data_IF_097546337843
#
_entry.id   IF_097546337843
#
_cell.length_a   1.000
_cell.length_b   1.000
_cell.length_c   1.000
_cell.angle_alpha   90.00
_cell.angle_beta   90.00
_cell.angle_gamma   90.00
#
_symmetry.space_group_name_H-M   'P 1'
#
loop_
_entity.id
_entity.type
_entity.pdbx_description
1 polymer ?
#
# COMPACT_ATOMS: atom_id res chain seq x y z
N UNK A 1 18.51 16.64 20.88
CA UNK A 1 19.62 17.34 20.97
C UNK A 1 21.15 16.73 20.04
N UNK A 2 21.38 15.51 20.10
CA UNK A 2 22.63 15.02 19.21
C UNK A 2 22.46 15.31 17.95
N UNK A 3 21.36 15.71 17.27
CA UNK A 3 21.24 16.24 15.32
C UNK A 3 21.73 17.85 15.05
N UNK A 4 21.59 18.41 16.54
CA UNK A 4 21.63 20.09 16.59
C UNK A 4 23.31 20.28 16.04
N UNK A 5 23.73 19.67 17.10
CA UNK A 5 25.50 19.96 17.46
C UNK A 5 25.99 19.39 16.08
N UNK A 6 26.03 18.25 15.40
CA UNK A 6 26.74 17.67 14.30
C UNK A 6 26.28 18.60 13.17
N UNK A 7 24.97 19.55 12.79
CA UNK A 7 25.06 20.43 12.02
C UNK A 7 25.63 21.57 12.19
N UNK A 8 26.20 22.09 13.64
CA UNK A 8 26.16 23.01 13.77
C UNK A 8 27.84 23.09 13.84
N UNK A 9 28.89 21.80 13.89
CA UNK A 9 29.84 21.87 13.78
C UNK A 9 30.31 21.66 12.48
N UNK A 10 29.39 21.15 11.63
CA UNK A 10 29.29 21.22 10.30
C UNK A 10 29.37 22.78 9.56
N UNK A 11 28.27 23.38 10.31
CA UNK A 11 28.26 24.92 9.82
C UNK A 11 29.61 25.72 10.29
N UNK A 12 30.28 25.03 11.41
CA UNK A 12 31.25 26.02 11.65
C UNK A 12 32.66 25.68 10.57
N UNK A 13 32.33 24.31 9.83
CA UNK A 13 33.62 23.79 9.66
C UNK A 13 33.53 24.55 8.05
N UNK A 14 32.55 24.63 7.53
CA UNK A 14 32.26 25.05 6.34
C UNK A 14 32.76 26.84 6.26
N UNK A 15 32.06 27.13 6.90
CA UNK A 15 32.52 28.59 7.45
C UNK A 15 34.26 29.37 7.58
N UNK A 16 34.62 28.36 8.58
CA UNK A 16 36.31 28.19 8.73
C UNK A 16 36.84 27.93 7.13
N UNK A 17 36.29 27.08 6.82
CA UNK A 17 36.93 26.67 5.68
C UNK A 17 36.82 27.49 4.24
N UNK A 18 35.24 28.37 4.06
CA UNK A 18 35.58 28.98 3.59
C UNK A 18 36.28 30.41 3.73
N UNK A 19 36.57 30.97 5.04
CA UNK A 19 37.18 32.06 5.43
C UNK A 19 38.92 31.66 5.13
N UNK A 20 38.95 30.52 5.41
CA UNK A 20 40.46 30.10 4.81
C UNK A 20 41.00 30.18 3.45
N UNK A 21 39.49 29.71 2.72
CA UNK A 21 40.13 29.98 0.84
C UNK A 21 39.97 31.31 0.86
N UNK A 22 39.29 31.90 0.98
CA UNK A 22 39.12 33.76 1.24
C UNK A 22 40.52 34.36 1.31
N UNK A 23 40.89 34.19 2.55
CA UNK A 23 42.20 34.61 3.33
C UNK A 23 43.23 33.98 2.01
N UNK A 24 43.48 32.67 1.39
CA UNK A 24 44.44 32.32 0.96
C UNK A 24 44.53 33.40 -0.66
N UNK A 25 43.14 33.37 -0.95
CA UNK A 25 43.23 33.89 -2.33
C UNK A 25 43.49 35.15 -1.75
N UNK A 26 43.43 36.19 -1.09
CA UNK A 26 44.10 37.40 -0.72
C UNK A 26 45.25 37.23 -1.08
N UNK A 27 45.88 36.37 -0.07
CA UNK A 27 47.56 36.54 0.07
C UNK A 27 48.46 36.31 -1.25
N UNK A 28 47.67 35.70 -2.28
CA UNK A 28 48.09 35.16 -3.40
C UNK A 28 47.87 36.18 -4.37
N UNK A 29 46.80 36.76 -4.26
CA UNK A 29 46.51 38.05 -5.59
C UNK A 29 46.07 39.31 -5.09
N UNK A 30 46.34 39.31 -4.13
CA UNK A 30 46.22 40.63 -3.15
C UNK A 30 45.14 41.89 -3.57
N UNK A 31 44.16 41.52 -4.53
CA UNK A 31 43.57 42.34 -5.06
C UNK A 31 41.81 42.30 -4.19
N UNK A 32 41.82 43.36 -3.72
CA UNK A 32 40.08 43.46 -2.70
C UNK A 32 39.31 43.69 -3.24
N UNK A 33 39.76 44.63 -4.39
CA UNK A 33 38.63 45.00 -4.88
C UNK A 33 37.76 44.19 -5.98
N UNK A 34 38.39 43.05 -6.93
CA UNK A 34 37.89 41.92 -7.73
C UNK A 34 37.74 41.10 -6.70
N UNK A 35 38.05 40.80 -5.28
CA UNK A 35 37.03 40.08 -4.85
C UNK A 35 35.84 40.59 -3.51
N UNK A 36 35.77 41.75 -3.76
CA UNK A 36 34.78 42.51 -3.13
C UNK A 36 33.40 42.49 -4.16
N UNK A 37 33.74 42.41 -5.37
CA UNK A 37 32.61 42.46 -6.51
C UNK A 37 32.25 41.20 -6.66
N UNK A 38 33.35 40.19 -6.59
CA UNK A 38 32.83 38.64 -7.03
C UNK A 38 32.14 38.07 -5.43
N UNK A 39 32.48 39.09 -4.42
CA UNK A 39 31.70 38.59 -3.30
C UNK A 39 30.08 39.24 -2.84
N UNK A 40 29.78 40.55 -3.54
CA UNK A 40 28.47 40.99 -3.52
C UNK A 40 27.51 40.23 -4.92
N UNK A 41 28.37 40.01 -6.25
CA UNK A 41 27.74 39.20 -7.35
C UNK A 41 27.19 37.72 -6.48
N UNK A 42 27.93 36.90 -6.07
CA UNK A 42 27.69 35.93 -5.35
C UNK A 42 25.93 36.20 -4.32
N UNK A 43 26.40 37.24 -3.37
CA UNK A 43 25.43 37.51 -2.33
C UNK A 43 23.86 37.75 -3.25
N UNK A 44 24.21 38.17 -4.27
CA UNK A 44 22.74 39.04 -5.09
C UNK A 44 22.23 37.61 -5.81
N UNK A 45 22.93 36.37 -5.64
CA UNK A 45 22.80 35.08 -6.88
C UNK A 45 21.86 34.44 -5.51
N UNK A 46 22.36 34.52 -4.14
CA UNK A 46 21.94 33.52 -2.91
C UNK A 46 20.34 33.58 -2.86
N UNK A 47 19.78 34.44 -3.13
CA UNK A 47 18.27 34.33 -2.98
C UNK A 47 17.45 33.59 -4.33
N UNK A 48 18.11 33.20 -5.46
CA UNK A 48 17.65 33.17 -6.44
C UNK A 48 18.12 31.58 -5.81
N UNK A 49 19.77 30.94 -5.50
CA UNK A 49 20.28 29.62 -5.60
C UNK A 49 19.27 29.34 -4.08
N UNK A 50 18.66 29.77 -3.19
CA UNK A 50 18.42 28.88 -2.13
C UNK A 50 16.79 28.78 -2.59
N UNK A 51 15.99 29.55 -3.19
CA UNK A 51 14.74 29.24 -3.80
C UNK A 51 14.90 28.27 -4.75
N UNK A 52 16.31 27.61 -5.26
CA UNK A 52 16.12 26.71 -6.34
C UNK A 52 15.90 25.13 -5.87
N UNK A 53 17.13 25.32 -5.16
CA UNK A 53 17.42 24.20 -3.94
C UNK A 53 16.58 23.97 -3.06
N UNK A 54 15.87 25.10 -2.55
CA UNK A 54 14.72 24.71 -1.48
C UNK A 54 13.64 23.86 -2.79
N UNK A 55 13.08 24.38 -3.99
CA UNK A 55 11.94 23.72 -4.54
C UNK A 55 12.22 22.32 -4.83
N UNK A 56 13.99 21.90 -5.46
CA UNK A 56 14.20 20.64 -5.68
C UNK A 56 14.44 19.89 -5.09
N UNK A 57 14.97 20.14 -3.85
CA UNK A 57 14.85 19.36 -2.19
C UNK A 57 13.71 19.10 -1.81
N UNK A 58 12.77 20.07 -1.78
CA UNK A 58 11.58 19.64 -1.00
C UNK A 58 10.90 18.76 -2.11
N UNK A 59 10.50 19.00 -3.38
CA UNK A 59 10.31 17.91 -4.26
C UNK A 59 10.84 16.31 -4.11
N UNK A 60 12.29 16.36 -4.22
CA UNK A 60 12.87 15.01 -3.84
C UNK A 60 12.83 14.27 -2.73
N UNK A 61 12.88 15.30 -1.31
CA UNK A 61 12.29 15.06 0.16
C UNK A 61 10.54 14.49 -0.07
N UNK A 62 9.65 15.19 -0.69
CA UNK A 62 8.28 14.57 -1.01
C UNK A 62 8.23 13.51 -1.66
N UNK A 63 9.17 13.15 -2.78
CA UNK A 63 9.01 11.78 -3.61
C UNK A 63 9.31 10.75 -2.50
N UNK A 64 10.48 10.73 -2.10
CA UNK A 64 10.82 9.90 -0.81
C UNK A 64 9.93 9.47 0.38
N UNK A 65 9.70 10.74 0.84
CA UNK A 65 8.75 10.71 1.84
C UNK A 65 7.28 9.76 1.56
N UNK A 66 6.57 10.00 0.13
CA UNK A 66 5.75 9.49 -0.46
C UNK A 66 6.02 7.92 -0.65
N UNK A 67 6.79 7.33 -1.59
CA UNK A 67 7.90 6.21 -1.84
C UNK A 67 7.77 5.58 -0.13
N UNK A 68 8.25 5.39 0.65
CA UNK A 68 8.03 5.27 1.72
C UNK A 68 6.36 4.75 2.83
N UNK A 69 5.89 6.08 2.37
CA UNK A 69 4.95 5.45 3.62
C UNK A 69 3.99 4.64 2.66
N UNK A 70 4.20 4.62 0.91
CA UNK A 70 3.59 3.73 0.33
C UNK A 70 4.18 2.15 0.60
N UNK A 71 5.51 2.48 0.77
CA UNK A 71 5.97 0.94 1.12
C UNK A 71 5.82 0.43 2.86
N UNK A 72 5.61 1.38 3.60
CA UNK A 72 4.64 0.83 4.81
C UNK A 72 3.30 0.83 4.77
N UNK A 73 2.70 0.57 3.90
CA UNK A 73 1.08 0.81 3.65
C UNK A 73 1.04 -1.14 3.10
N UNK A 74 2.20 -1.54 2.32
CA UNK A 74 2.16 -2.43 1.70
C UNK A 74 2.86 -3.39 2.65
N UNK A 75 3.55 -2.90 3.76
CA UNK A 75 3.70 -4.33 5.20
C UNK A 75 1.94 -4.18 5.71
N UNK A 76 1.77 -3.56 5.66
CA UNK A 76 -0.23 -3.37 6.21
C UNK A 76 -0.99 -3.87 5.51
N UNK A 77 -1.09 -3.85 4.13
CA UNK A 77 -1.80 -5.25 3.50
C UNK A 77 -1.19 -6.37 3.64
N UNK A 78 -0.12 -6.78 3.58
CA UNK A 78 1.15 -7.76 3.25
C UNK A 78 -0.05 -8.81 4.93
N UNK A 79 0.51 -7.67 6.35
CA UNK A 79 0.06 -8.73 7.29
C UNK A 79 -1.92 -8.92 7.32
N UNK A 80 -2.51 -7.91 6.32
CA UNK A 80 -3.86 -8.46 5.80
C UNK A 80 -3.97 -9.34 5.58
N UNK A 81 -3.59 -9.62 4.51
CA UNK A 81 -3.94 -10.88 3.42
C UNK A 81 -3.34 -11.94 4.26
N UNK A 82 -2.45 -11.91 4.91
CA UNK A 82 -1.50 -13.13 6.09
C UNK A 82 -2.61 -13.65 7.04
N UNK A 83 -3.18 -12.46 7.60
CA UNK A 83 -3.87 -12.89 8.92
C UNK A 83 -5.44 -13.07 8.34
N UNK A 84 -6.18 -11.88 7.60
CA UNK A 84 -7.55 -12.18 7.06
C UNK A 84 -8.16 -12.55 5.77
N UNK A 85 -7.18 -11.55 4.70
CA UNK A 85 -6.99 -11.35 3.27
C UNK A 85 -7.57 -12.67 2.56
N UNK A 86 -6.24 -13.57 2.66
CA UNK A 86 -5.99 -14.99 2.26
C UNK A 86 -6.89 -16.06 2.80
N UNK A 87 -7.54 -16.26 3.74
CA UNK A 87 -8.54 -17.22 4.15
C UNK A 87 -9.49 -16.58 3.88
N UNK A 88 -10.40 -15.37 3.79
CA UNK A 88 -11.40 -14.88 3.17
C UNK A 88 -11.62 -14.66 1.81
N UNK A 89 -10.24 -14.95 1.11
CA UNK A 89 -10.64 -15.06 -0.70
C UNK A 89 -10.62 -17.07 -0.71
N UNK A 90 -10.20 -17.63 0.35
CA UNK A 90 -10.51 -19.13 -0.06
C UNK A 90 -11.86 -19.62 0.84
N UNK A 91 -12.40 -18.52 1.93
CA UNK A 91 -13.94 -18.79 2.10
C UNK A 91 -14.99 -18.46 1.20
N UNK A 92 -14.42 -17.33 0.66
CA UNK A 92 -15.58 -17.00 -0.73
C UNK A 92 -15.74 -17.58 -2.00
N UNK A 93 -14.23 -17.77 -2.31
CA UNK A 93 -14.61 -18.73 -3.89
C UNK A 93 -14.76 -19.58 -4.01
N UNK A 94 -15.44 -20.01 -3.11
CA UNK A 94 -16.26 -21.48 -3.65
C UNK A 94 -17.72 -21.25 -3.91
N UNK A 95 -17.79 -19.99 -3.05
CA UNK A 95 -19.17 -19.50 -3.21
C UNK A 95 -19.53 -18.86 -4.70
N UNK A 96 -18.48 -18.38 -5.23
CA UNK A 96 -18.67 -17.65 -6.96
C UNK A 96 -19.02 -18.80 -7.93
N UNK A 97 -19.76 -18.26 -8.14
CA UNK A 97 -20.16 -19.68 -9.74
C UNK A 97 -19.70 -18.93 -11.10
N UNK A 98 -18.56 -17.98 -10.90
CA UNK A 98 -17.99 -17.95 -12.33
C UNK A 98 -16.30 -18.55 -11.61
N UNK A 99 -16.34 -18.58 -10.83
CA UNK A 99 -14.90 -19.48 -10.15
C UNK A 99 -14.50 -19.80 -11.63
N UNK A 100 -14.83 -20.82 -12.22
CA UNK A 100 -14.36 -21.71 -13.37
C UNK A 100 -13.75 -21.10 -14.70
N UNK A 101 -14.82 -19.87 -14.60
CA UNK A 101 -13.96 -18.67 -15.75
C UNK A 101 -12.96 -17.64 -15.10
N UNK A 102 -12.81 -17.40 -14.04
CA UNK A 102 -12.06 -16.69 -13.25
C UNK A 102 -10.45 -17.37 -13.00
N UNK A 103 -10.60 -18.71 -12.21
CA UNK A 103 -9.13 -19.50 -12.27
C UNK A 103 -8.57 -19.80 -13.28
N UNK A 104 -8.79 -19.50 -14.72
CA UNK A 104 -7.87 -20.27 -15.41
C UNK A 104 -6.93 -18.70 -16.25
N UNK A 105 -7.96 -17.92 -16.04
CA UNK A 105 -7.16 -16.44 -15.97
C UNK A 105 -6.06 -15.63 -15.28
N UNK A 106 -6.31 -16.40 -13.76
CA UNK A 106 -5.22 -15.89 -12.87
C UNK A 106 -4.29 -17.15 -12.80
N UNK A 107 -4.24 -18.20 -13.45
CA UNK A 107 -3.24 -19.14 -13.07
C UNK A 107 -2.11 -18.49 -13.85
N UNK A 108 -1.87 -18.15 -14.74
CA UNK A 108 -0.69 -18.06 -14.98
C UNK A 108 0.40 -16.43 -14.60
N UNK A 109 -0.60 -15.80 -13.57
CA UNK A 109 -0.20 -14.73 -12.88
C UNK A 109 1.32 -14.59 -12.27
N UNK A 110 1.94 -15.50 -12.55
CA UNK A 110 3.62 -15.45 -12.43
C UNK A 110 4.35 -14.61 -13.82
N UNK A 111 3.58 -14.94 -14.80
CA UNK A 111 4.41 -14.13 -16.02
C UNK A 111 3.85 -12.81 -16.12
N UNK A 112 3.29 -12.31 -15.49
CA UNK A 112 2.45 -10.83 -15.37
C UNK A 112 3.38 -9.78 -15.24
N UNK A 113 3.50 -8.69 -15.74
CA UNK A 113 4.20 -7.52 -15.28
C UNK A 113 3.17 -6.69 -14.73
N UNK A 114 3.75 -5.30 -14.08
CA UNK A 114 3.04 -4.78 -13.37
C UNK A 114 1.86 -4.00 -14.02
N UNK A 115 1.91 -3.61 -15.72
CA UNK A 115 0.67 -3.12 -16.18
C UNK A 115 -0.46 -4.55 -16.79
N UNK A 116 -0.17 -5.16 -16.36
CA UNK A 116 -1.08 -6.76 -16.40
C UNK A 116 -1.82 -7.10 -15.68
N UNK A 117 -1.28 -6.70 -13.86
CA UNK A 117 -2.08 -6.33 -12.98
C UNK A 117 -3.29 -5.32 -12.40
N UNK A 118 -2.55 -4.11 -13.10
CA UNK A 118 -3.22 -3.08 -13.36
C UNK A 118 -4.38 -2.91 -14.44
N UNK A 119 -4.38 -3.38 -15.36
CA UNK A 119 -5.24 -3.41 -16.62
C UNK A 119 -6.26 -4.52 -16.27
N UNK A 120 -6.15 -5.88 -15.89
CA UNK A 120 -6.75 -7.05 -15.30
C UNK A 120 -7.81 -6.31 -13.95
N UNK A 121 -7.09 -5.56 -13.18
CA UNK A 121 -8.22 -5.37 -11.80
C UNK A 121 -8.53 -4.10 -12.15
N UNK A 122 -8.41 -3.53 -13.06
CA UNK A 122 -9.49 -2.25 -13.56
C UNK A 122 -10.77 -2.83 -14.45
N UNK A 123 -10.03 -4.48 -15.83
CA UNK A 123 -11.62 -4.40 -16.15
C UNK A 123 -12.47 -5.54 -15.34
N UNK A 124 -11.93 -5.80 -13.87
CA UNK A 124 -12.86 -6.43 -12.93
C UNK A 124 -13.94 -5.61 -12.54
N UNK A 125 -15.24 -6.25 -12.97
CA UNK A 125 -16.36 -5.40 -12.75
C UNK A 125 -17.48 -6.49 -12.20
N UNK A 126 -18.05 -5.63 -11.08
CA UNK A 126 -19.14 -6.58 -9.91
C UNK A 126 -19.67 -7.78 -10.65
N UNK A 127 -20.50 -7.58 -11.56
CA UNK A 127 -21.12 -8.67 -12.85
C UNK A 127 -19.84 -10.01 -13.21
N UNK A 128 -18.74 -9.57 -12.83
CA UNK A 128 -17.97 -11.09 -13.61
C UNK A 128 -18.39 -12.21 -12.00
N UNK A 129 -18.67 -11.70 -10.93
CA UNK A 129 -18.45 -12.73 -10.17
C UNK A 129 -20.36 -12.64 -9.56
N UNK A 130 -20.45 -13.82 -9.46
CA UNK A 130 -21.63 -14.13 -8.42
C UNK A 130 -22.01 -14.87 -7.17
N UNK A 131 -22.31 -14.47 -6.52
CA UNK A 131 -21.99 -15.11 -5.34
C UNK A 131 -23.38 -16.12 -5.00
N UNK A 132 -23.57 -17.60 -4.15
CA UNK A 132 -24.59 -17.59 -4.11
C UNK A 132 -24.21 -18.32 -2.68
N UNK A 133 -24.82 -17.88 -1.97
CA UNK A 133 -24.89 -18.45 -0.22
C UNK A 133 -25.88 -19.85 -0.45
N UNK A 134 -25.12 -20.61 0.38
CA UNK A 134 -25.99 -21.80 0.89
C UNK A 134 -26.20 -21.48 2.28
N UNK A 135 -27.21 -22.42 3.14
CA UNK A 135 -27.56 -22.62 4.75
C UNK A 135 -26.05 -22.62 5.42
N UNK A 136 -25.91 -21.76 6.11
CA UNK A 136 -24.52 -21.92 7.40
C UNK A 136 -23.22 -21.53 6.75
N UNK A 137 -22.99 -20.95 5.31
CA UNK A 137 -22.24 -20.16 5.12
C UNK A 137 -21.74 -18.65 5.65
N UNK A 138 -23.23 -17.97 6.39
CA UNK A 138 -22.97 -16.61 6.86
C UNK A 138 -22.68 -16.84 7.98
N UNK A 139 -23.16 -18.23 8.93
CA UNK A 139 -22.36 -18.06 10.20
C UNK A 139 -20.93 -18.22 10.40
N UNK A 140 -20.28 -19.73 9.83
CA UNK A 140 -19.41 -19.53 9.66
C UNK A 140 -18.29 -18.51 9.33
N UNK A 141 -18.76 -17.58 8.38
CA UNK A 141 -18.07 -15.97 7.90
C UNK A 141 -18.24 -15.18 8.97
N UNK A 142 -19.76 -15.11 9.80
CA UNK A 142 -19.57 -13.86 10.84
C UNK A 142 -18.78 -14.50 11.93
N UNK A 143 -18.61 -16.15 12.28
CA UNK A 143 -17.95 -16.31 13.52
C UNK A 143 -16.14 -16.07 12.94
N UNK A 144 -15.99 -16.49 11.93
CA UNK A 144 -14.50 -15.76 11.49
C UNK A 144 -13.83 -14.21 11.68
N UNK A 145 -15.02 -13.33 10.83
CA UNK A 145 -14.66 -12.23 10.74
C UNK A 145 -14.68 -11.29 12.67
N UNK A 146 -15.99 -11.83 13.52
CA UNK A 146 -16.04 -11.70 14.70
C UNK A 146 -14.58 -11.95 15.64
N UNK A 147 -14.23 -13.00 14.92
CA UNK A 147 -12.92 -13.17 15.62
C UNK A 147 -11.49 -12.58 15.13
N UNK A 148 -11.90 -12.23 13.84
CA UNK A 148 -10.69 -10.87 13.59
C UNK A 148 -10.81 -9.53 13.66
N UNK A 149 -12.06 -8.90 13.99
CA UNK A 149 -12.41 -7.55 13.96
C UNK A 149 -11.45 -6.77 15.31
N UNK A 150 -10.70 -7.57 15.99
CA UNK A 150 -9.75 -6.55 16.99
C UNK A 150 -8.10 -6.64 15.93
N UNK A 151 -8.55 -7.02 15.17
CA UNK A 151 -7.16 -7.12 14.09
C UNK A 151 -7.63 -6.11 12.97
N UNK A 152 -8.93 -6.61 12.51
CA UNK A 152 -9.36 -5.33 11.45
C UNK A 152 -9.69 -3.53 12.36
N UNK A 153 -9.63 -3.49 13.11
CA UNK A 153 -9.77 -2.39 14.31
C UNK A 153 -8.50 -1.47 14.28
N UNK A 154 -7.56 -2.87 14.72
CA UNK A 154 -6.02 -1.67 14.71
C UNK A 154 -5.17 -1.78 13.16
N UNK A 155 -6.07 -1.78 12.32
CA UNK A 155 -5.38 -1.49 10.74
C UNK A 155 -5.95 -0.08 10.74
N UNK A 156 -7.26 -0.28 10.71
CA UNK A 156 -8.08 1.09 10.71
C UNK A 156 -7.32 2.37 11.36
N UNK A 157 -6.77 2.10 12.63
CA UNK A 157 -5.94 3.09 13.13
C UNK A 157 -4.73 3.87 12.71
N UNK A 158 -4.71 3.28 11.53
CA UNK A 158 -3.01 2.97 11.15
C UNK A 158 -3.75 4.52 9.98
N UNK A 159 -2.97 5.90 10.30
CA UNK A 159 -3.17 7.31 9.69
C UNK A 159 -2.64 6.97 7.90
N UNK A 160 -1.59 5.87 7.54
CA UNK A 160 -1.21 6.02 6.42
C UNK A 160 -2.58 5.57 5.44
N UNK A 161 -3.66 4.98 5.92
CA UNK A 161 -4.83 3.96 5.03
C UNK A 161 -5.76 4.88 4.60
N UNK A 162 -5.94 6.14 5.04
CA UNK A 162 -6.07 7.76 4.48
C UNK A 162 -6.27 7.73 3.53
N UNK A 163 -5.36 7.49 2.86
CA UNK A 163 -4.47 8.37 1.24
C UNK A 163 -4.82 7.23 0.27
N UNK A 164 -5.48 5.67 0.53
CA UNK A 164 -5.64 4.80 0.16
C UNK A 164 -6.89 4.54 0.14
N UNK A 165 -7.32 5.74 -0.87
CA UNK A 165 -8.94 5.09 -1.14
C UNK A 165 -9.63 3.50 -1.34
N UNK A 166 -8.71 2.89 -2.11
CA UNK A 166 -8.74 1.44 -2.65
C UNK A 166 -8.93 0.38 -1.38
N UNK A 167 -7.95 0.49 -0.59
CA UNK A 167 -7.93 -0.58 0.59
C UNK A 167 -9.29 0.17 2.17
N UNK A 168 -9.00 1.27 2.07
CA UNK A 168 -9.52 1.70 2.86
C UNK A 168 -11.43 1.27 2.66
N UNK A 169 -11.84 1.59 1.47
CA UNK A 169 -12.97 0.50 1.13
C UNK A 169 -13.48 -0.21 1.25
N UNK A 170 -12.21 -1.64 1.16
CA UNK A 170 -12.26 -2.52 1.42
C UNK A 170 -12.19 -2.89 2.75
N UNK A 171 -11.34 -2.01 3.50
CA UNK A 171 -11.80 -2.90 4.55
C UNK A 171 -13.39 -2.14 5.81
N UNK A 172 -13.77 -1.04 4.83
CA UNK A 172 -14.78 -0.55 5.40
C UNK A 172 -15.80 -1.61 4.88
N UNK A 173 -15.55 -2.07 4.02
CA UNK A 173 -17.15 -3.13 3.05
C UNK A 173 -16.89 -4.64 4.08
N UNK A 174 -15.40 -4.96 4.52
CA UNK A 174 -15.62 -6.43 5.15
C UNK A 174 -16.27 -5.63 6.87
N UNK A 175 -15.68 -4.52 7.10
CA UNK A 175 -16.32 -4.12 8.44
C UNK A 175 -18.06 -3.77 8.48
N UNK A 176 -18.44 -3.01 7.37
CA UNK A 176 -20.01 -3.45 7.50
C UNK A 176 -20.66 -4.46 7.17
N UNK A 177 -20.31 -5.57 6.52
CA UNK A 177 -20.80 -6.87 6.57
C UNK A 177 -20.66 -7.68 7.61
N UNK A 178 -19.62 -7.36 8.72
CA UNK A 178 -19.24 -8.18 9.99
C UNK A 178 -20.50 -7.08 11.00
N UNK A 179 -20.69 -5.94 11.17
CA UNK A 179 -21.53 -5.53 11.60
C UNK A 179 -22.66 -5.97 11.38
N UNK A 180 -23.05 -6.07 10.46
CA UNK A 180 -24.54 -6.57 9.68
C UNK A 180 -24.47 -8.48 10.42
N UNK A 181 -24.11 -9.11 10.04
CA UNK A 181 -23.60 -10.31 10.14
C UNK A 181 -24.01 -10.40 11.74
N UNK A 182 -22.67 -9.48 12.78
CA UNK A 182 -23.05 -9.93 13.94
C UNK A 182 -24.50 -9.07 14.39
N UNK A 183 -25.33 -8.01 14.15
CA UNK A 183 -26.58 -8.03 14.67
C UNK A 183 -28.07 -8.88 14.36
N UNK A 184 -27.35 -9.34 13.22
CA UNK A 184 -28.71 -10.71 13.07
C UNK A 184 -28.67 -11.70 14.09
N UNK A 185 -29.52 -12.27 14.52
CA UNK A 185 -29.60 -12.77 16.12
C UNK A 185 -29.73 -14.80 15.36
N UNK A 186 -30.45 -14.97 14.13
CA UNK A 186 -30.06 -15.95 13.39
C UNK A 186 -29.97 -15.61 12.27
N UNK A 187 -29.12 -16.68 11.69
CA UNK A 187 -28.87 -16.35 10.13
C UNK A 187 -29.08 -17.80 9.06
N UNK A 188 -30.06 -18.31 9.82
CA UNK A 188 -30.50 -19.96 8.88
C UNK A 188 -31.84 -19.26 8.88
N UNK A 189 -32.68 -18.31 9.24
CA UNK A 189 -34.24 -17.50 8.59
C UNK A 189 -34.05 -16.16 8.50
N UNK A 190 -33.46 -15.71 7.37
CA UNK A 190 -33.57 -14.95 6.38
C UNK A 190 -34.25 -14.76 5.79
N UNK A 191 -34.78 -13.71 5.41
CA UNK A 191 -35.96 -13.22 3.93
C UNK A 191 -35.09 -13.29 2.42
N UNK A 192 -35.95 -13.65 1.79
CA UNK A 192 -34.93 -13.97 0.50
C UNK A 192 -34.55 -12.92 0.47
N UNK A 193 -35.46 -11.79 0.37
CA UNK A 193 -34.77 -10.20 0.25
C UNK A 193 -33.54 -9.90 0.98
N UNK A 194 -33.28 -10.44 2.42
CA UNK A 194 -31.95 -10.10 3.57
C UNK A 194 -31.07 -11.42 2.47
N UNK A 195 -31.19 -12.62 2.06
CA UNK A 195 -30.68 -13.49 1.42
C UNK A 195 -29.63 -12.54 0.16
N UNK A 196 -30.67 -11.99 -0.77
CA UNK A 196 -30.03 -11.47 -1.78
C UNK A 196 -29.04 -10.32 -1.31
N UNK A 197 -29.66 -9.21 -0.44
CA UNK A 197 -28.96 -8.09 -0.09
C UNK A 197 -27.41 -8.87 0.58
N UNK A 198 -27.09 -9.40 1.53
CA UNK A 198 -25.84 -10.30 2.21
C UNK A 198 -25.05 -10.74 0.50
N UNK A 199 -25.81 -11.51 0.16
CA UNK A 199 -25.12 -12.23 -1.11
C UNK A 199 -24.47 -10.87 -2.11
N UNK A 200 -25.23 -9.79 -1.96
CA UNK A 200 -24.61 -8.65 -3.00
C UNK A 200 -23.40 -7.72 -2.38
N UNK A 201 -23.57 -7.83 -0.49
CA UNK A 201 -22.43 -7.45 0.19
C UNK A 201 -21.21 -8.21 0.00
N UNK A 202 -21.36 -9.49 0.11
CA UNK A 202 -20.27 -10.40 0.09
C UNK A 202 -19.44 -10.03 -1.23
N UNK A 203 -20.12 -10.34 -2.54
CA UNK A 203 -19.87 -9.96 -3.83
C UNK A 203 -19.22 -8.55 -3.83
N UNK A 204 -19.69 -7.40 -3.63
CA UNK A 204 -18.82 -6.28 -3.13
C UNK A 204 -17.59 -6.22 -2.57
N UNK A 205 -17.44 -6.95 -1.61
CA UNK A 205 -16.34 -7.38 -0.60
C UNK A 205 -15.52 -8.08 -1.54
N UNK A 206 -15.78 -9.22 -2.07
CA UNK A 206 -14.99 -10.02 -2.93
C UNK A 206 -14.40 -9.44 -3.70
N UNK A 207 -15.46 -8.95 -4.74
CA UNK A 207 -14.71 -8.05 -6.02
C UNK A 207 -13.37 -7.04 -5.00
N UNK A 208 -13.32 -6.16 -4.28
CA UNK A 208 -12.56 -5.19 -4.05
C UNK A 208 -11.60 -6.24 -3.05
N UNK A 209 -11.77 -7.23 -2.83
CA UNK A 209 -10.69 -8.35 -1.96
C UNK A 209 -9.39 -8.89 -2.95
N UNK A 210 -10.58 -9.47 -4.63
CA UNK A 210 -9.41 -9.17 -5.56
C UNK A 210 -8.41 -8.40 -5.72
N UNK A 211 -9.07 -6.93 -6.10
CA UNK A 211 -8.37 -6.33 -6.48
C UNK A 211 -7.53 -5.90 -6.03
N UNK A 212 -7.41 -6.00 -4.62
CA UNK A 212 -6.37 -5.14 -3.11
C UNK A 212 -5.65 -6.66 -3.58
N UNK A 213 -5.59 -7.96 -3.95
CA UNK A 213 -5.07 -9.16 -3.71
C UNK A 213 -4.37 -8.92 -4.84
N UNK A 214 -4.55 -8.62 -6.09
CA UNK A 214 -3.80 -8.08 -7.76
C UNK A 214 -2.84 -7.76 -7.48
N UNK A 215 -3.15 -6.62 -6.58
CA UNK A 215 -1.88 -5.19 -6.70
C UNK A 215 -1.21 -5.14 -5.58
N UNK A 216 -1.74 -6.09 -4.77
CA UNK A 216 -0.55 -6.72 -3.54
C UNK A 216 0.07 -7.53 -4.50
N UNK A 217 -0.33 -8.26 -5.23
CA UNK A 217 0.76 -9.53 -5.83
C UNK A 217 1.29 -8.84 -6.71
N UNK A 218 1.37 -7.41 -7.32
CA UNK A 218 2.37 -6.35 -8.29
C UNK A 218 3.49 -5.86 -7.57
N UNK A 219 2.58 -5.24 -6.69
CA UNK A 219 3.92 -4.98 -5.04
C UNK A 219 4.70 -5.76 -4.73
N UNK A 220 4.46 -6.98 -4.49
CA UNK A 220 5.37 -7.81 -4.09
C UNK A 220 6.42 -8.49 -5.26
N UNK A 221 5.74 -8.56 -6.44
CA UNK A 221 6.43 -9.07 -7.06
C UNK A 221 7.94 -7.93 -7.77
N UNK A 222 7.92 -6.90 -7.55
CA UNK A 222 8.36 -5.51 -7.75
C UNK A 222 9.46 -5.22 -7.27
N UNK A 223 9.11 -5.64 -5.36
CA UNK A 223 9.83 -4.91 -4.15
C UNK A 223 10.25 -6.03 -3.31
N UNK A 224 9.36 -6.91 -3.03
CA UNK A 224 9.95 -8.42 -2.54
C UNK A 224 9.49 -9.95 -3.43
N UNK A 225 10.71 -9.82 -3.85
CA UNK A 225 10.66 -11.33 -4.76
C UNK A 225 10.09 -12.58 -3.89
N UNK A 226 11.12 -12.90 -2.95
CA UNK A 226 10.86 -14.04 -2.03
C UNK A 226 9.34 -13.71 -1.50
N UNK A 227 8.93 -12.81 -0.81
CA UNK A 227 7.29 -13.30 -0.62
C UNK A 227 6.28 -13.39 -1.37
N UNK A 228 6.93 -12.91 -2.83
CA UNK A 228 5.85 -12.95 -4.00
C UNK A 228 5.73 -14.69 -4.48
N UNK A 229 7.29 -15.11 -4.49
CA UNK A 229 7.21 -16.69 -4.66
C UNK A 229 6.10 -17.45 -3.32
N UNK A 230 6.39 -16.79 -2.36
CA UNK A 230 5.73 -18.03 -1.36
C UNK A 230 4.13 -17.48 -1.80
N UNK A 231 3.62 -16.27 -2.14
CA UNK A 231 2.30 -15.67 -2.13
C UNK A 231 1.68 -16.79 -3.70
N UNK A 232 2.17 -16.89 -4.52
CA UNK A 232 1.99 -17.57 -5.81
C UNK A 232 1.47 -18.76 -5.24
N UNK A 233 2.59 -19.48 -4.38
CA UNK A 233 2.41 -20.77 -4.42
C UNK A 233 0.99 -21.57 -2.86
N UNK A 234 0.80 -19.97 -2.12
CA UNK A 234 -0.46 -19.83 -1.86
C UNK A 234 -1.56 -19.25 -2.04
N UNK A 235 -1.75 -19.18 -3.95
CA UNK A 235 -2.28 -18.75 -4.09
C UNK A 235 -4.14 -19.50 -3.82
N UNK A 236 -4.79 -18.24 -3.23
CA UNK A 236 -6.18 -18.36 -3.23
C UNK A 236 -7.16 -19.33 -4.02
N UNK A 237 -6.85 -19.36 -5.22
CA UNK A 237 -7.47 -19.34 -6.20
C UNK A 237 -6.99 -21.05 -6.77
N UNK A 238 -5.88 -21.29 -6.44
CA UNK A 238 -5.20 -22.44 -6.66
C UNK A 238 -5.63 -23.70 -5.42
N UNK A 239 -6.62 -24.70 -5.68
CA UNK A 239 -6.87 -25.72 -5.27
C UNK A 239 -6.31 -26.63 -4.75
N UNK A 240 -4.69 -26.56 -5.46
CA UNK A 240 -3.64 -27.58 -5.00
C UNK A 240 -2.26 -26.34 -4.84
N UNK A 241 -2.51 -25.38 -3.92
CA UNK A 241 -1.54 -24.44 -3.33
C UNK A 241 -1.28 -25.18 -2.36
N UNK A 242 0.24 -25.23 -2.39
CA UNK A 242 1.05 -25.85 -0.70
C UNK A 242 2.37 -24.94 -0.73
N UNK A 243 1.97 -24.12 0.62
CA UNK A 243 3.40 -23.31 0.98
C UNK A 243 4.33 -24.23 0.92
N UNK A 244 4.62 -25.27 1.35
CA UNK A 244 6.00 -26.04 0.77
C UNK A 244 6.93 -25.67 -0.89
N UNK A 245 8.17 -25.77 -0.80
CA UNK A 245 8.71 -25.89 -1.76
C UNK A 245 8.53 -27.36 -2.24
N UNK A 246 7.93 -28.10 -3.27
CA UNK A 246 8.43 -29.40 -4.00
C UNK A 246 10.24 -29.35 -4.55
#
# INVERSE_FOLDING_TARGET
>A
MKFLTWKIRLALALMGASAGLYALNYLIFRDSNYMLRLFLAQLGFLPISVLLVTIILNQLLGLRAKAAKLAKLNMVIGAFFSEVGGALLKTLSPWDQHLPEFQPRVAHISHWAGPDFAGFGQGLAENDFRISLQAGDLEALRDFLLKKRDFLLRLLENPNLLEHDSFSSLLLAIFHLTEELAQRTDLHRLTVSDQEHLAGDVQRGYVLLIKEWLAYMAHLQTHYPYLFSLALRTNPFDPFATPEIK
#
